data_IF_381606394634
#
_entry.id   IF_381606394634
#
_cell.length_a   1.000
_cell.length_b   1.000
_cell.length_c   1.000
_cell.angle_alpha   90.00
_cell.angle_beta   90.00
_cell.angle_gamma   90.00
#
_symmetry.space_group_name_H-M   'P 1'
#
loop_
_entity.id
_entity.type
_entity.pdbx_description
1 polymer ?
#
# COMPACT_ATOMS: atom_id res chain seq x y z
N UNK A 1 47.28 25.75 59.60
CA UNK A 1 47.38 27.74 59.72
C UNK A 1 46.71 28.01 58.42
N UNK A 2 45.12 28.27 58.97
CA UNK A 2 44.99 29.91 58.17
C UNK A 2 44.50 29.96 56.53
N UNK A 3 44.11 30.30 56.17
CA UNK A 3 42.64 30.30 55.92
C UNK A 3 41.99 30.43 54.67
N UNK A 4 40.63 30.54 54.58
CA UNK A 4 39.73 30.30 53.11
C UNK A 4 39.78 31.57 52.05
N UNK A 5 39.58 31.74 51.34
CA UNK A 5 38.72 32.07 50.49
C UNK A 5 38.18 31.95 49.02
N UNK A 6 36.75 31.62 48.84
CA UNK A 6 35.84 31.65 48.21
C UNK A 6 35.61 32.71 47.43
N UNK A 7 35.70 33.33 46.39
CA UNK A 7 35.12 34.18 45.56
C UNK A 7 34.12 34.11 44.74
N UNK A 8 32.70 34.64 45.15
CA UNK A 8 31.42 34.49 43.94
C UNK A 8 31.76 35.51 43.25
N UNK A 9 31.64 34.58 41.46
CA UNK A 9 31.08 35.75 40.66
C UNK A 9 29.71 36.25 40.46
N UNK A 10 29.51 37.28 40.55
CA UNK A 10 28.38 38.07 40.29
C UNK A 10 27.68 37.83 38.65
N UNK A 11 26.54 37.53 38.85
CA UNK A 11 25.39 37.65 37.76
C UNK A 11 25.14 38.71 37.27
N UNK A 12 26.10 39.36 36.48
CA UNK A 12 25.29 40.96 36.09
C UNK A 12 23.97 40.49 35.06
N UNK A 13 22.89 40.97 35.47
CA UNK A 13 21.29 40.61 34.60
C UNK A 13 21.38 42.18 33.97
N UNK A 14 22.00 42.53 32.86
CA UNK A 14 21.28 43.23 31.98
C UNK A 14 20.31 43.92 31.12
N UNK A 15 19.28 44.37 32.17
CA UNK A 15 17.89 45.03 31.41
C UNK A 15 18.54 46.15 30.52
N UNK A 16 18.92 45.82 28.93
CA UNK A 16 18.23 46.71 28.17
C UNK A 16 16.92 46.57 27.33
N UNK A 17 16.04 47.55 27.44
CA UNK A 17 14.63 47.51 26.97
C UNK A 17 14.84 48.54 25.50
N UNK A 18 14.49 47.35 24.56
CA UNK A 18 14.08 47.71 23.58
C UNK A 18 12.45 48.01 23.09
N UNK A 19 12.10 49.31 22.88
CA UNK A 19 11.07 49.34 22.86
C UNK A 19 10.85 49.29 21.14
N UNK A 20 11.11 47.84 20.93
CA UNK A 20 10.39 47.42 19.44
C UNK A 20 9.07 47.50 19.42
N UNK A 21 8.45 48.23 18.58
CA UNK A 21 7.01 48.32 17.96
C UNK A 21 7.13 46.59 17.77
N UNK A 22 5.67 46.12 18.19
CA UNK A 22 5.30 44.91 18.31
C UNK A 22 4.34 44.74 16.52
N UNK A 23 5.09 44.49 15.67
CA UNK A 23 4.02 44.34 14.71
C UNK A 23 2.65 43.86 15.06
N UNK A 24 1.48 44.52 14.22
CA UNK A 24 -0.34 44.16 14.59
C UNK A 24 -0.46 42.20 14.44
N UNK A 25 -0.86 41.33 15.26
CA UNK A 25 -1.68 40.28 15.78
C UNK A 25 -1.31 39.50 14.01
N UNK A 26 -0.60 38.55 13.28
CA UNK A 26 0.21 38.51 12.62
C UNK A 26 0.58 36.76 13.08
N UNK A 27 -1.17 36.10 13.68
CA UNK A 27 -0.81 34.61 14.02
C UNK A 27 -0.25 34.36 12.95
N UNK A 28 0.84 33.66 12.68
CA UNK A 28 1.30 32.64 12.05
C UNK A 28 0.61 31.09 11.78
N UNK A 29 -0.14 31.24 11.11
CA UNK A 29 -0.86 30.02 10.53
C UNK A 29 0.10 28.61 10.85
N UNK A 30 0.04 27.52 11.56
CA UNK A 30 1.27 26.60 11.54
C UNK A 30 0.77 25.68 10.38
N UNK A 31 1.83 25.85 8.94
CA UNK A 31 1.52 24.52 8.03
C UNK A 31 2.66 23.80 7.93
N UNK A 32 2.57 22.46 7.06
CA UNK A 32 3.70 22.00 6.82
C UNK A 32 3.06 20.56 6.09
N UNK A 33 3.73 19.80 6.00
CA UNK A 33 3.81 18.43 4.74
C UNK A 33 3.98 17.44 5.65
N UNK A 34 3.34 16.03 5.90
CA UNK A 34 3.64 14.99 6.37
C UNK A 34 3.19 14.05 5.97
N UNK A 35 3.87 12.88 6.04
CA UNK A 35 3.80 11.67 5.31
C UNK A 35 2.91 10.36 6.62
N UNK A 36 2.07 9.37 5.69
CA UNK A 36 1.62 8.60 6.68
C UNK A 36 0.57 7.76 6.06
N UNK A 37 0.14 6.40 6.97
CA UNK A 37 -1.11 5.70 6.18
C UNK A 37 -2.08 6.49 6.41
N UNK A 38 -2.94 6.04 5.32
CA UNK A 38 -4.02 6.66 5.20
C UNK A 38 -5.39 5.49 6.38
N UNK A 39 -5.54 5.81 7.11
CA UNK A 39 -6.72 4.93 7.81
C UNK A 39 -8.01 4.76 7.54
N UNK A 40 -8.73 6.04 7.80
CA UNK A 40 -9.76 6.17 7.30
C UNK A 40 -10.12 7.26 6.32
N UNK A 41 -11.76 7.23 5.27
CA UNK A 41 -11.69 8.44 5.15
C UNK A 41 -13.32 8.82 4.91
N UNK A 42 -13.43 9.72 4.46
CA UNK A 42 -15.60 10.06 4.58
C UNK A 42 -14.90 10.65 2.84
N UNK A 43 -16.39 11.07 2.72
CA UNK A 43 -16.72 12.27 1.51
C UNK A 43 -15.93 13.77 2.14
N UNK A 44 -15.84 14.14 3.10
CA UNK A 44 -15.28 15.22 3.54
C UNK A 44 -14.08 15.18 4.28
N UNK A 45 -13.46 14.67 4.75
CA UNK A 45 -12.43 14.06 5.14
C UNK A 45 -11.31 12.91 5.65
N UNK A 46 -10.51 12.61 5.72
CA UNK A 46 -9.61 12.15 5.81
C UNK A 46 -8.85 11.39 7.08
N UNK A 47 -9.01 10.59 7.79
CA UNK A 47 -8.14 9.83 8.52
C UNK A 47 -6.27 9.31 8.54
N UNK A 48 -5.39 9.84 8.79
CA UNK A 48 -3.61 9.36 8.70
C UNK A 48 -3.28 9.07 9.94
N UNK A 49 -2.55 8.19 9.97
CA UNK A 49 -1.72 7.67 10.91
C UNK A 49 -0.43 8.01 10.78
N UNK A 50 0.00 8.91 11.12
CA UNK A 50 1.30 10.32 10.20
C UNK A 50 2.55 8.67 11.28
N UNK A 51 3.55 9.50 10.05
CA UNK A 51 4.99 8.72 10.31
C UNK A 51 5.38 9.08 11.81
N UNK A 52 5.96 7.97 12.93
CA UNK A 52 6.08 8.63 14.18
C UNK A 52 5.57 8.67 15.15
N UNK A 53 4.24 8.72 14.75
CA UNK A 53 2.81 9.14 15.82
C UNK A 53 2.45 7.80 15.80
N UNK A 54 1.73 7.87 17.56
CA UNK A 54 0.68 6.89 16.97
C UNK A 54 -0.90 7.02 17.35
N UNK A 55 -1.24 8.19 17.12
CA UNK A 55 -2.82 8.74 17.05
C UNK A 55 -2.92 8.83 15.87
N UNK A 56 -4.23 8.25 15.17
CA UNK A 56 -4.78 8.83 14.17
C UNK A 56 -4.81 10.50 14.42
N UNK A 57 -4.49 11.68 13.36
CA UNK A 57 -5.08 12.69 12.42
C UNK A 57 -6.46 12.83 11.09
N UNK A 58 -6.84 13.35 12.28
CA UNK A 58 -7.95 14.15 11.27
C UNK A 58 -7.97 14.93 10.29
N UNK A 59 -7.75 15.36 8.86
CA UNK A 59 -8.12 16.43 8.06
C UNK A 59 -9.05 16.71 7.33
N UNK A 60 -9.72 18.12 7.29
CA UNK A 60 -10.73 18.38 6.64
C UNK A 60 -10.18 19.33 5.56
N UNK A 61 -10.86 19.71 4.19
CA UNK A 61 -10.46 20.33 2.80
C UNK A 61 -10.66 21.97 3.86
N UNK A 62 -10.19 22.59 3.13
CA UNK A 62 -10.28 24.11 3.19
C UNK A 62 -11.64 24.87 2.80
N UNK A 63 -11.89 25.34 3.21
CA UNK A 63 -13.18 26.22 3.07
C UNK A 63 -13.21 27.69 2.13
N UNK A 64 -13.89 27.21 0.83
CA UNK A 64 -13.60 28.34 -0.62
C UNK A 64 -15.14 29.00 -0.31
N UNK A 65 -15.06 30.67 -1.06
CA UNK A 65 -16.09 31.35 -1.13
C UNK A 65 -17.00 32.00 -0.49
N UNK A 66 -16.44 32.36 0.96
CA UNK A 66 -17.43 32.92 1.97
C UNK A 66 -18.34 32.26 2.50
N UNK A 67 -19.42 32.74 3.57
CA UNK A 67 -20.37 32.28 4.38
C UNK A 67 -21.27 30.78 3.11
N UNK A 68 -21.72 29.84 3.84
CA UNK A 68 -22.51 28.93 3.09
C UNK A 68 -23.59 29.58 2.07
N UNK A 69 -24.52 30.46 2.35
CA UNK A 69 -25.39 30.98 1.95
C UNK A 69 -24.79 31.99 0.75
N UNK A 70 -23.62 32.61 0.21
CA UNK A 70 -22.71 33.19 -0.28
C UNK A 70 -22.01 32.16 -1.30
N UNK A 71 -22.24 31.02 -1.71
CA UNK A 71 -21.18 29.72 -2.44
C UNK A 71 -20.13 29.12 -1.82
N UNK A 72 -20.30 29.48 -0.39
CA UNK A 72 -19.29 28.83 0.73
C UNK A 72 -19.39 27.27 0.54
N UNK A 73 -18.31 26.71 0.38
CA UNK A 73 -18.13 25.01 0.29
C UNK A 73 -16.65 24.62 0.84
N UNK A 74 -16.54 23.24 0.70
CA UNK A 74 -15.35 22.84 0.93
C UNK A 74 -14.42 22.92 -0.39
N UNK A 75 -13.37 22.60 -0.25
CA UNK A 75 -12.66 22.48 -1.77
C UNK A 75 -12.48 21.98 -2.50
N UNK A 76 -13.24 22.11 -3.94
CA UNK A 76 -13.87 20.94 -4.63
C UNK A 76 -12.68 19.79 -5.03
N UNK A 77 -11.01 20.64 -5.55
CA UNK A 77 -10.28 19.71 -5.97
C UNK A 77 -9.59 18.96 -4.63
N UNK A 78 -9.88 19.06 -3.57
CA UNK A 78 -9.08 18.31 -2.51
C UNK A 78 -10.51 17.35 -1.92
N UNK A 79 -11.82 17.61 -2.36
CA UNK A 79 -12.87 16.71 -1.90
C UNK A 79 -12.22 15.70 -3.49
N UNK A 80 -12.73 15.63 -4.46
CA UNK A 80 -12.31 15.09 -5.71
C UNK A 80 -11.05 13.99 -5.27
N UNK A 81 -9.88 14.72 -5.26
CA UNK A 81 -8.94 13.72 -4.46
C UNK A 81 -8.79 12.80 -3.23
N UNK A 82 -10.10 13.46 -2.33
CA UNK A 82 -9.68 12.18 -1.28
C UNK A 82 -11.63 11.07 -2.07
N UNK A 83 -12.22 11.31 -2.64
CA UNK A 83 -12.90 10.88 -3.41
C UNK A 83 -11.82 9.35 -3.99
N UNK A 84 -10.99 9.47 -4.95
CA UNK A 84 -9.66 8.68 -5.62
C UNK A 84 -8.79 8.16 -4.74
N UNK A 85 -8.85 8.17 -3.06
CA UNK A 85 -7.47 7.79 -2.21
C UNK A 85 -8.74 6.48 -1.95
N UNK A 86 -7.43 5.55 -1.67
CA UNK A 86 -7.77 4.07 -1.10
C UNK A 86 -6.95 3.68 0.15
N UNK A 87 -8.07 3.63 1.01
CA UNK A 87 -7.44 3.33 2.83
C UNK A 87 -6.59 2.28 2.41
N UNK A 88 -5.65 2.49 3.54
CA UNK A 88 -4.79 1.50 3.87
C UNK A 88 -3.26 1.74 2.87
N UNK A 89 -3.35 2.35 2.04
CA UNK A 89 -2.20 3.04 1.47
C UNK A 89 -1.19 4.27 2.12
N UNK A 90 -0.37 4.30 1.89
CA UNK A 90 0.82 5.37 2.26
C UNK A 90 0.36 7.02 1.23
N UNK A 91 0.39 7.85 1.93
CA UNK A 91 -0.22 9.24 1.76
C UNK A 91 0.59 10.10 1.96
N UNK A 92 0.92 11.22 1.41
CA UNK A 92 1.79 12.67 1.41
C UNK A 92 0.92 13.25 1.42
N UNK A 93 0.87 14.37 2.36
CA UNK A 93 -0.45 15.41 2.38
C UNK A 93 0.73 17.10 2.88
N UNK A 94 -0.48 17.81 2.28
CA UNK A 94 0.22 19.64 2.63
C UNK A 94 -1.45 19.87 4.18
N UNK A 95 -0.63 20.30 4.61
CA UNK A 95 -1.93 20.87 5.93
C UNK A 95 -1.68 22.18 6.05
N UNK A 96 -2.81 23.26 6.43
CA UNK A 96 -2.53 24.37 7.58
C UNK A 96 -3.55 24.56 8.62
N UNK A 97 -3.10 24.59 9.87
CA UNK A 97 -4.06 25.15 10.75
C UNK A 97 -4.59 26.41 10.93
N UNK A 98 -6.11 26.18 10.61
CA UNK A 98 -7.01 27.10 10.60
C UNK A 98 -8.34 26.88 11.45
N UNK A 99 -8.34 26.86 13.02
CA UNK A 99 -8.81 26.32 14.08
C UNK A 99 -8.65 24.94 14.27
N UNK A 100 -8.75 24.23 12.96
CA UNK A 100 -8.37 22.74 12.80
C UNK A 100 -7.06 22.30 11.62
N UNK A 101 -6.92 21.39 11.46
CA UNK A 101 -5.70 20.60 10.16
C UNK A 101 -6.55 20.39 9.40
N UNK A 102 -6.97 21.66 8.08
CA UNK A 102 -7.40 21.83 7.06
C UNK A 102 -6.46 21.47 6.01
N UNK A 103 -6.36 20.91 4.96
CA UNK A 103 -6.10 19.75 4.34
C UNK A 103 -6.08 20.66 3.03
N UNK A 104 -5.01 20.83 2.52
CA UNK A 104 -4.55 21.45 1.00
C UNK A 104 -4.27 20.65 -0.44
N UNK A 105 -3.69 19.83 0.09
CA UNK A 105 -3.23 18.67 -1.19
C UNK A 105 -3.17 17.29 -0.36
N UNK A 106 -3.35 16.43 -1.03
CA UNK A 106 -3.14 14.98 -1.07
C UNK A 106 -3.03 14.17 -2.27
N UNK A 107 -1.74 13.29 -1.84
CA UNK A 107 -0.95 12.19 -3.08
C UNK A 107 -0.69 10.60 -2.16
N UNK A 108 -1.10 9.49 -2.95
CA UNK A 108 -1.01 8.07 -2.56
C UNK A 108 0.56 8.05 -2.76
N UNK A 109 1.43 7.55 -1.87
CA UNK A 109 2.88 7.39 -2.34
C UNK A 109 2.73 5.96 -2.67
N UNK A 110 2.79 5.57 -4.18
CA UNK A 110 3.30 3.96 -4.91
C UNK A 110 4.10 3.91 -4.60
N UNK A 111 4.31 2.38 -4.07
CA UNK A 111 6.00 1.93 -4.64
C UNK A 111 6.72 2.12 -5.82
N UNK A 112 7.92 1.91 -5.52
CA UNK A 112 8.78 1.98 -6.26
C UNK A 112 8.69 0.69 -7.37
N UNK A 113 8.62 -0.12 -6.89
CA UNK A 113 8.22 -1.77 -7.47
C UNK A 113 6.82 -2.42 -7.36
N UNK A 114 6.13 -2.70 -8.24
CA UNK A 114 5.37 -3.72 -7.94
C UNK A 114 5.10 -4.78 -7.74
N UNK A 115 6.27 -5.53 -7.61
CA UNK A 115 5.86 -6.78 -6.23
C UNK A 115 7.20 -7.10 -5.32
N UNK A 116 7.45 -7.81 -4.52
CA UNK A 116 8.43 -7.92 -4.05
C UNK A 116 9.02 -8.70 -2.42
N UNK A 117 9.40 -8.51 -2.03
CA UNK A 117 9.40 -9.29 -0.37
C UNK A 117 9.59 -8.08 0.76
N UNK A 118 9.12 -8.66 1.81
CA UNK A 118 8.94 -7.34 2.78
C UNK A 118 9.19 -8.04 4.58
N UNK A 119 10.72 -8.06 4.91
CA UNK A 119 10.50 -8.24 6.36
C UNK A 119 10.23 -7.27 6.64
N UNK A 120 9.77 -7.61 8.12
CA UNK A 120 9.79 -6.93 9.57
C UNK A 120 9.24 -6.93 10.39
N UNK A 121 8.89 -6.33 11.65
CA UNK A 121 7.85 -6.50 12.94
C UNK A 121 6.90 -5.97 12.79
N UNK A 122 5.87 -7.22 13.44
CA UNK A 122 3.94 -6.07 13.65
C UNK A 122 4.21 -5.78 13.87
N UNK A 123 3.62 -4.32 13.58
CA UNK A 123 3.29 -3.09 14.25
C UNK A 123 2.24 -3.16 15.06
N UNK A 124 1.07 -3.04 14.79
CA UNK A 124 -0.34 -3.59 14.67
C UNK A 124 -1.20 -4.25 13.92
N UNK A 125 -2.38 -4.82 14.00
CA UNK A 125 -3.29 -5.76 12.90
C UNK A 125 -4.67 -4.86 13.16
N UNK A 126 -5.45 -5.25 11.96
CA UNK A 126 -7.33 -5.21 12.49
C UNK A 126 -7.27 -6.68 11.93
N UNK A 127 -8.70 -6.34 11.25
CA UNK A 127 -9.63 -7.83 11.17
C UNK A 127 -9.26 -8.60 9.78
N UNK A 128 -8.51 -7.64 8.70
CA UNK A 128 -8.08 -7.66 7.57
C UNK A 128 -7.37 -7.28 6.87
N UNK A 129 -6.26 -6.65 7.86
CA UNK A 129 -4.44 -6.07 7.20
C UNK A 129 -3.59 -6.15 8.88
N UNK A 130 -2.76 -5.85 8.05
CA UNK A 130 -1.85 -5.91 9.22
C UNK A 130 -0.37 -4.55 8.61
N UNK A 131 -0.13 -3.86 9.48
CA UNK A 131 0.85 -3.08 9.72
C UNK A 131 2.43 -3.15 10.18
N UNK A 132 3.22 -3.66 9.05
CA UNK A 132 4.67 -4.15 9.38
C UNK A 132 5.85 -2.90 9.52
N UNK A 133 6.27 -2.79 10.29
CA UNK A 133 7.20 -2.01 10.37
C UNK A 133 8.90 -2.62 9.37
N UNK A 134 8.99 -2.56 8.96
CA UNK A 134 10.43 -2.76 8.22
C UNK A 134 11.87 -2.26 9.20
N UNK A 135 12.74 -3.00 9.37
CA UNK A 135 13.68 -2.35 10.15
C UNK A 135 14.74 -0.95 9.63
N UNK A 136 14.89 -1.05 7.96
CA UNK A 136 14.87 0.37 7.22
C UNK A 136 13.53 0.64 6.42
N UNK A 137 12.70 1.55 7.00
CA UNK A 137 12.00 2.38 6.30
C UNK A 137 10.51 2.70 7.05
N UNK A 138 9.74 3.18 6.61
CA UNK A 138 8.62 3.99 7.35
C UNK A 138 7.21 2.58 7.55
N UNK A 139 6.39 2.68 8.57
CA UNK A 139 5.68 1.55 8.68
C UNK A 139 4.32 1.45 7.06
N UNK A 140 4.53 0.31 6.72
CA UNK A 140 3.51 0.24 5.35
C UNK A 140 2.16 -0.99 6.44
N UNK A 141 1.43 -0.75 5.74
CA UNK A 141 0.02 -1.71 6.03
C UNK A 141 -0.11 -2.62 4.87
N UNK A 142 -0.45 -3.90 5.06
CA UNK A 142 -0.34 -5.20 4.04
C UNK A 142 -2.11 -5.33 4.74
N UNK A 143 -2.96 -5.86 3.15
CA UNK A 143 -4.17 -6.53 3.17
C UNK A 143 -3.87 -7.22 1.85
N UNK A 144 -4.94 -8.83 2.83
CA UNK A 144 -4.65 -9.61 1.38
C UNK A 144 -4.91 -9.45 0.41
N UNK A 145 -4.71 -10.57 -0.72
CA UNK A 145 -4.89 -10.37 -1.82
C UNK A 145 -6.72 -10.29 -1.96
N UNK A 146 -6.90 -9.89 -3.09
CA UNK A 146 -8.52 -10.74 -3.87
C UNK A 146 -8.44 -12.12 -4.51
N UNK A 147 -9.29 -13.04 -4.32
CA UNK A 147 -9.35 -14.36 -5.12
C UNK A 147 -10.96 -14.24 -5.41
N UNK A 148 -11.08 -14.85 -6.65
CA UNK A 148 -11.94 -14.76 -7.19
C UNK A 148 -12.48 -13.31 -7.98
N UNK A 149 -14.16 -13.20 -8.59
CA UNK A 149 -14.17 -12.05 -9.12
C UNK A 149 -15.07 -11.08 -8.29
N UNK A 150 -16.27 -10.78 -8.87
CA UNK A 150 -16.89 -10.00 -7.63
C UNK A 150 -18.21 -10.77 -6.33
N UNK A 151 -17.69 -9.97 -5.08
CA UNK A 151 -18.46 -10.42 -3.75
C UNK A 151 -19.46 -11.41 -4.12
N UNK A 152 -20.58 -11.13 -4.50
CA UNK A 152 -22.16 -11.96 -5.04
C UNK A 152 -21.44 -13.24 -5.90
N UNK A 153 -20.27 -13.15 -6.15
CA UNK A 153 -19.81 -14.41 -7.45
C UNK A 153 -18.92 -15.18 -6.79
N UNK A 154 -18.99 -14.81 -5.47
CA UNK A 154 -17.51 -15.68 -4.40
C UNK A 154 -16.04 -14.87 -4.41
N UNK A 155 -16.08 -13.86 -5.01
CA UNK A 155 -14.80 -12.37 -4.72
C UNK A 155 -14.75 -12.59 -3.56
N UNK A 156 -13.55 -12.47 -2.38
CA UNK A 156 -12.96 -12.29 -1.28
C UNK A 156 -11.59 -11.92 -1.15
N UNK A 157 -11.68 -11.40 0.20
CA UNK A 157 -9.97 -11.65 0.36
C UNK A 157 -9.42 -13.15 0.75
N UNK A 158 -8.44 -12.85 0.84
CA UNK A 158 -7.48 -14.89 0.79
C UNK A 158 -7.74 -14.90 1.93
N UNK A 159 -8.49 -15.94 1.90
CA UNK A 159 -9.09 -16.62 3.63
C UNK A 159 -7.68 -17.37 4.05
N UNK A 160 -6.98 -17.74 3.75
CA UNK A 160 -5.75 -18.78 4.02
C UNK A 160 -4.58 -17.31 5.18
N UNK A 161 -4.68 -16.02 4.04
CA UNK A 161 -3.88 -15.14 4.45
C UNK A 161 -4.62 -14.18 5.67
N UNK A 162 -5.92 -14.28 5.63
CA UNK A 162 -6.49 -14.03 6.76
C UNK A 162 -6.53 -14.65 7.96
N UNK A 163 -6.25 -15.69 8.27
CA UNK A 163 -6.42 -16.44 9.13
C UNK A 163 -4.81 -16.39 9.56
N UNK A 164 -3.41 -16.52 8.62
CA UNK A 164 -2.35 -16.25 9.40
C UNK A 164 -2.54 -14.93 10.24
N UNK A 165 -3.10 -13.86 9.82
CA UNK A 165 -3.33 -12.48 10.33
C UNK A 165 -3.60 -12.19 11.63
N UNK A 166 -4.51 -13.74 11.76
CA UNK A 166 -5.84 -13.49 12.89
C UNK A 166 -4.54 -14.48 13.91
N UNK A 167 -4.01 -15.39 14.07
CA UNK A 167 -3.09 -15.78 14.13
C UNK A 167 -1.86 -15.24 14.73
N UNK A 168 -0.93 -14.10 13.80
CA UNK A 168 0.01 -13.55 14.11
C UNK A 168 -0.68 -12.82 14.99
N UNK A 169 0.43 -12.29 16.28
CA UNK A 169 0.69 -11.56 16.90
C UNK A 169 1.56 -10.16 16.67
N UNK A 170 1.05 -8.99 17.37
CA UNK A 170 1.95 -7.92 17.48
C UNK A 170 3.41 -8.21 18.24
N UNK A 171 4.14 -7.66 17.79
CA UNK A 171 5.44 -7.92 18.09
C UNK A 171 6.40 -8.68 16.89
N UNK A 172 5.72 -9.81 16.15
CA UNK A 172 6.10 -10.84 15.72
C UNK A 172 7.16 -10.78 14.12
N UNK A 173 7.94 -11.55 13.91
CA UNK A 173 8.79 -11.26 13.00
C UNK A 173 7.90 -11.76 11.84
N UNK A 174 7.75 -10.88 10.46
CA UNK A 174 7.06 -11.90 9.34
C UNK A 174 7.98 -11.39 8.08
N UNK A 175 7.86 -12.10 7.04
CA UNK A 175 8.53 -11.62 6.23
C UNK A 175 7.27 -12.00 5.03
N UNK A 176 6.72 -10.96 4.44
CA UNK A 176 5.63 -11.21 2.99
C UNK A 176 6.17 -10.79 2.04
N UNK A 177 6.08 -11.58 1.01
CA UNK A 177 5.78 -11.31 -0.33
C UNK A 177 3.67 -10.80 -0.50
N UNK A 178 4.79 -9.84 -1.37
CA UNK A 178 3.74 -8.76 -1.73
C UNK A 178 3.15 -8.20 -3.60
N UNK A 179 2.10 -8.38 -4.00
CA UNK A 179 1.99 -7.74 -5.35
C UNK A 179 1.28 -6.06 -4.24
N UNK A 180 1.64 -5.01 -5.66
CA UNK A 180 0.95 -3.88 -5.84
C UNK A 180 -0.17 -3.37 -6.77
N UNK A 181 -1.53 -4.11 -6.67
CA UNK A 181 -2.46 -3.41 -7.59
C UNK A 181 -3.30 -1.90 -7.51
N UNK A 182 -4.09 -1.79 -6.51
CA UNK A 182 -4.51 -0.06 -6.29
C UNK A 182 -3.73 -0.51 -4.48
N UNK A 183 -3.26 -1.52 -4.04
CA UNK A 183 -2.89 -1.64 -2.68
C UNK A 183 -1.60 -2.67 -2.48
N UNK A 184 -0.90 -2.42 -1.80
CA UNK A 184 -0.22 -3.60 -1.23
C UNK A 184 -1.13 -4.87 -1.18
N UNK A 185 -0.45 -5.89 -1.54
CA UNK A 185 -1.94 -6.79 -1.23
C UNK A 185 -0.45 -8.18 -0.51
N UNK A 186 -0.78 -8.67 0.15
CA UNK A 186 -0.27 -10.08 0.59
C UNK A 186 -0.34 -11.22 0.09
N UNK A 187 0.48 -11.94 -0.77
CA UNK A 187 0.57 -12.76 -1.52
C UNK A 187 0.50 -14.29 -0.42
N UNK A 188 1.47 -14.08 0.13
CA UNK A 188 2.03 -15.28 1.06
C UNK A 188 3.04 -14.80 2.07
N UNK A 189 2.69 -15.75 3.38
CA UNK A 189 4.12 -15.29 4.36
C UNK A 189 4.91 -16.45 4.38
N UNK A 190 5.98 -16.31 3.97
CA UNK A 190 6.95 -16.46 3.93
C UNK A 190 7.90 -16.99 5.22
N UNK A 191 8.97 -17.88 5.56
CA UNK A 191 9.35 -18.10 7.02
C UNK A 191 10.55 -17.41 6.99
N UNK A 192 10.56 -16.34 8.36
CA UNK A 192 11.37 -15.23 8.65
C UNK A 192 13.04 -15.36 8.52
N UNK A 193 12.84 -17.07 8.89
CA UNK A 193 14.27 -17.88 9.28
C UNK A 193 14.16 -18.72 8.14
N UNK A 194 14.14 -18.82 7.14
CA UNK A 194 14.62 -20.37 6.57
C UNK A 194 15.84 -20.69 6.80
N UNK A 195 15.87 -21.95 7.27
CA UNK A 195 16.53 -23.09 7.27
C UNK A 195 18.18 -22.45 6.35
N UNK A 196 19.19 -22.55 6.73
CA UNK A 196 20.26 -22.42 5.87
C UNK A 196 20.36 -23.32 4.61
N UNK A 197 20.15 -23.23 3.54
CA UNK A 197 20.32 -24.22 2.29
C UNK A 197 21.46 -24.57 2.33
N UNK A 198 21.32 -25.95 2.77
CA UNK A 198 22.08 -27.14 2.78
C UNK A 198 22.72 -26.85 1.67
N UNK A 199 24.34 -26.80 1.48
CA UNK A 199 24.10 -26.75 -0.01
C UNK A 199 24.11 -27.57 -1.02
N UNK A 200 23.30 -27.33 -1.84
CA UNK A 200 22.65 -28.32 -2.76
C UNK A 200 24.01 -28.65 -3.20
N UNK A 201 24.45 -30.08 -2.89
CA UNK A 201 25.33 -30.78 -3.60
C UNK A 201 24.88 -30.81 -4.72
N UNK A 202 25.58 -30.37 -5.66
CA UNK A 202 25.15 -30.22 -7.34
C UNK A 202 26.10 -32.18 -7.62
N UNK A 203 25.07 -32.56 -7.62
CA UNK A 203 25.26 -33.69 -8.05
C UNK A 203 25.90 -33.94 -9.69
N UNK A 204 26.78 -33.33 -9.49
CA UNK A 204 27.29 -33.55 -10.95
C UNK A 204 27.31 -35.21 -11.23
N UNK A 205 26.24 -35.29 -11.81
CA UNK A 205 25.95 -36.50 -12.74
C UNK A 205 26.99 -36.38 -14.06
N UNK A 206 28.46 -37.06 -13.75
CA UNK A 206 28.88 -37.35 -14.95
C UNK A 206 28.20 -38.32 -15.51
N UNK A 207 28.27 -37.86 -17.17
CA UNK A 207 27.64 -38.47 -17.63
C UNK A 207 28.40 -39.54 -17.86
N UNK A 208 27.60 -40.86 -17.65
CA UNK A 208 27.99 -42.51 -18.16
C UNK A 208 29.20 -42.05 -18.92
N UNK A 209 30.34 -42.88 -19.11
CA UNK A 209 31.62 -42.69 -20.19
C UNK A 209 32.57 -41.95 -19.89
N UNK A 210 33.02 -41.17 -18.38
CA UNK A 210 34.24 -40.34 -18.66
C UNK A 210 35.05 -41.01 -17.59
N UNK A 211 35.61 -41.89 -17.98
CA UNK A 211 36.86 -42.21 -16.61
C UNK A 211 37.46 -41.31 -16.14
N UNK A 212 37.59 -40.69 -14.70
CA UNK A 212 38.10 -40.34 -14.03
C UNK A 212 39.03 -39.24 -14.25
N UNK A 213 39.04 -38.05 -14.82
CA UNK A 213 40.16 -37.22 -14.67
C UNK A 213 40.73 -36.36 -13.49
N UNK A 214 40.93 -37.38 -12.36
CA UNK A 214 42.21 -36.93 -11.09
C UNK A 214 43.18 -35.88 -12.02
N UNK A 215 43.17 -34.85 -11.05
CA UNK A 215 44.39 -33.85 -11.69
C UNK A 215 45.42 -34.64 -11.66
N UNK A 216 46.92 -35.10 -12.33
CA UNK A 216 47.61 -35.62 -12.01
C UNK A 216 48.20 -35.05 -11.02
N UNK A 217 49.63 -35.85 -10.54
CA UNK A 217 50.10 -35.84 -9.40
C UNK A 217 51.06 -34.23 -9.67
N UNK A 218 51.29 -33.37 -8.31
CA UNK A 218 52.03 -32.62 -8.60
C UNK A 218 53.73 -32.72 -9.55
N UNK A 219 53.67 -32.46 -10.49
CA UNK A 219 55.26 -32.93 -11.77
C UNK A 219 54.69 -33.55 -12.64
N UNK A 220 53.23 -34.08 -12.84
CA UNK A 220 52.93 -34.66 -14.02
C UNK A 220 52.52 -33.81 -14.68
N UNK A 221 52.84 -34.20 -16.29
CA UNK A 221 51.75 -33.50 -17.41
C UNK A 221 50.73 -34.21 -17.55
N UNK A 222 49.04 -33.03 -17.73
CA UNK A 222 47.80 -33.18 -17.89
C UNK A 222 47.75 -33.71 -19.22
N UNK A 223 48.70 -34.19 -20.24
CA UNK A 223 48.44 -35.30 -21.11
C UNK A 223 49.95 -35.65 -21.31
N UNK A 224 49.98 -37.15 -21.81
CA UNK A 224 51.21 -37.80 -21.79
C UNK A 224 51.89 -37.32 -23.61
N UNK A 225 52.72 -36.95 -23.55
CA UNK A 225 53.84 -36.52 -24.45
C UNK A 225 53.08 -37.30 -26.09
N UNK A 226 53.16 -36.69 -27.29
CA UNK A 226 52.56 -37.38 -28.03
C UNK A 226 54.40 -38.20 -28.82
N UNK A 227 53.67 -39.16 -28.64
CA UNK A 227 55.07 -39.89 -29.42
C UNK A 227 54.59 -39.66 -31.02
N UNK A 228 56.01 -39.20 -31.53
CA UNK A 228 56.03 -38.58 -33.29
C UNK A 228 55.51 -39.74 -33.76
N UNK A 229 54.09 -39.75 -34.73
CA UNK A 229 53.56 -40.74 -35.36
C UNK A 229 54.06 -40.66 -36.87
N UNK A 230 55.79 -41.03 -37.10
CA UNK A 230 56.15 -41.04 -38.05
C UNK A 230 56.08 -43.02 -38.25
N UNK A 231 55.04 -43.66 -38.05
CA UNK A 231 54.69 -44.96 -38.55
C UNK A 231 53.81 -45.33 -37.71
N UNK A 232 52.61 -45.38 -37.74
CA UNK A 232 51.67 -46.57 -37.45
C UNK A 232 50.76 -46.24 -38.01
N UNK A 233 50.05 -47.26 -39.12
CA UNK A 233 49.07 -47.77 -39.74
C UNK A 233 48.18 -48.28 -38.65
N UNK A 234 46.56 -47.68 -38.78
CA UNK A 234 45.66 -48.73 -38.84
C UNK A 234 44.11 -47.43 -38.37
N UNK A 235 43.42 -47.51 -39.33
CA UNK A 235 42.41 -46.71 -40.13
C UNK A 235 41.65 -46.22 -38.70
N UNK A 236 41.40 -44.64 -37.96
CA UNK A 236 40.53 -44.06 -37.97
C UNK A 236 40.36 -43.34 -38.36
N UNK A 237 39.09 -42.45 -39.15
CA UNK A 237 38.91 -41.37 -40.43
C UNK A 237 39.28 -39.97 -39.65
N UNK A 238 40.10 -39.40 -40.61
CA UNK A 238 40.37 -37.69 -40.04
C UNK A 238 38.63 -36.84 -39.68
N UNK A 239 39.20 -36.53 -38.86
CA UNK A 239 38.05 -35.24 -38.15
C UNK A 239 37.47 -34.63 -39.12
N UNK A 240 36.23 -34.12 -39.67
CA UNK A 240 35.40 -33.39 -40.56
C UNK A 240 36.95 -32.32 -40.72
N UNK A 241 37.10 -31.53 -41.55
CA UNK A 241 37.32 -30.27 -42.18
C UNK A 241 36.85 -29.02 -41.52
N UNK A 242 36.84 -28.18 -40.41
CA UNK A 242 36.39 -27.10 -39.64
C UNK A 242 36.47 -26.07 -41.04
N UNK A 243 34.70 -26.16 -41.37
CA UNK A 243 34.48 -25.41 -42.69
C UNK A 243 34.00 -23.76 -41.77
N UNK A 244 34.92 -23.20 -42.47
CA UNK A 244 34.86 -21.32 -42.57
C UNK A 244 33.38 -20.77 -41.87
N UNK A 245 33.21 -19.83 -41.05
CA UNK A 245 32.13 -19.07 -40.78
C UNK A 245 31.59 -18.43 -42.34
N UNK A 246 30.25 -19.55 -42.72
CA UNK A 246 29.14 -18.77 -43.56
C UNK A 246 28.64 -16.92 -43.32
N UNK A 247 28.99 -16.28 -44.11
CA UNK A 247 28.64 -14.82 -43.90
C UNK A 247 26.81 -14.76 -43.73
N UNK A 248 26.59 -14.21 -42.65
CA UNK A 248 25.50 -13.49 -41.93
C UNK A 248 24.79 -12.84 -44.02
N UNK A 249 23.38 -14.03 -44.05
CA UNK A 249 22.55 -13.31 -44.48
C UNK A 249 21.09 -12.01 -43.79
N UNK A 250 21.11 -11.20 -44.42
CA UNK A 250 20.34 -9.93 -43.82
C UNK A 250 19.01 -10.75 -43.88
N UNK A 251 18.33 -10.97 -42.52
CA UNK A 251 16.94 -10.86 -42.08
C UNK A 251 15.79 -9.81 -43.28
N UNK A 252 15.48 -10.85 -43.95
CA UNK A 252 14.00 -9.44 -45.31
C UNK A 252 12.88 -10.16 -44.15
N UNK A 253 12.53 -8.45 -43.04
CA UNK A 253 11.03 -8.35 -42.60
C UNK A 253 10.33 -9.20 -43.45
N UNK A 254 9.59 -10.28 -43.84
CA UNK A 254 8.35 -10.09 -44.68
C UNK A 254 7.12 -10.51 -43.75
N UNK A 255 6.65 -9.29 -43.16
CA UNK A 255 5.22 -9.19 -42.31
C UNK A 255 4.25 -8.61 -43.88
N UNK A 256 3.17 -9.19 -44.18
CA UNK A 256 2.08 -8.59 -45.04
C UNK A 256 1.25 -7.09 -44.32
N UNK A 257 1.73 -6.37 -44.76
CA UNK A 257 0.46 -5.10 -44.20
C UNK A 257 -0.44 -5.28 -44.84
N UNK A 258 -1.38 -5.85 -44.08
CA UNK A 258 -2.94 -5.59 -44.15
C UNK A 258 -3.13 -4.04 -44.04
N UNK A 259 -3.95 -3.52 -45.23
CA UNK A 259 -3.99 -2.03 -44.98
C UNK A 259 -5.55 -2.35 -44.10
N UNK A 260 -6.06 -0.91 -43.47
CA UNK A 260 -6.90 -0.78 -42.53
C UNK A 260 -8.46 -0.73 -43.08
N UNK A 261 -9.20 -1.84 -43.18
CA UNK A 261 -10.27 -2.08 -42.83
C UNK A 261 -11.40 -1.07 -42.40
N UNK A 262 -12.47 -0.68 -42.95
CA UNK A 262 -13.55 0.17 -42.27
C UNK A 262 -13.61 -0.11 -40.60
N UNK A 263 -13.75 1.10 -40.25
CA UNK A 263 -14.16 0.82 -38.43
C UNK A 263 -15.50 -0.23 -38.56
N UNK A 264 -15.73 -0.61 -37.65
CA UNK A 264 -16.55 -1.64 -37.30
C UNK A 264 -17.80 -0.23 -36.04
N UNK A 265 -18.99 -0.39 -37.38
CA UNK A 265 -20.49 0.46 -36.37
C UNK A 265 -20.72 -0.13 -35.84
N UNK A 266 -21.13 0.71 -34.41
CA UNK A 266 -21.41 -0.02 -33.04
C UNK A 266 -22.64 -0.46 -32.76
N UNK A 267 -23.05 -1.41 -32.24
CA UNK A 267 -24.63 -2.33 -32.25
C UNK A 267 -25.21 -1.11 -31.82
N UNK A 268 -27.06 -0.99 -32.05
CA UNK A 268 -27.44 -0.47 -31.74
C UNK A 268 -27.81 -0.31 -29.86
N UNK A 269 -27.88 0.69 -29.35
CA UNK A 269 -28.45 0.76 -27.83
C UNK A 269 -28.97 -0.43 -27.87
N UNK A 270 -28.97 -1.31 -26.21
CA UNK A 270 -30.20 -2.06 -26.05
C UNK A 270 -31.14 -0.53 -25.50
N UNK A 271 -32.30 -1.26 -25.79
CA UNK A 271 -33.60 -0.47 -25.55
C UNK A 271 -34.00 -0.73 -24.12
N UNK A 272 -34.05 0.23 -23.50
CA UNK A 272 -34.10 0.38 -21.69
C UNK A 272 -35.42 -0.64 -21.56
N UNK A 273 -35.24 -1.60 -20.43
CA UNK A 273 -36.43 -2.48 -20.01
C UNK A 273 -36.99 -2.07 -18.66
N UNK A 274 -36.73 -0.75 -18.29
CA UNK A 274 -37.30 0.22 -17.08
C UNK A 274 -38.68 0.88 -17.99
N UNK A 275 -38.87 0.77 -19.33
CA UNK A 275 -39.98 1.83 -19.36
C UNK A 275 -41.45 1.15 -19.54
N UNK A 276 -41.38 0.17 -18.74
CA UNK A 276 -43.37 -0.33 -18.35
C UNK A 276 -43.35 0.25 -16.72
N UNK A 277 -44.25 0.89 -16.40
CA UNK A 277 -44.69 1.28 -15.14
C UNK A 277 -45.20 0.36 -15.20
N UNK A 278 -45.60 -0.09 -13.59
CA UNK A 278 -46.67 -0.87 -12.88
C UNK A 278 -48.06 0.14 -13.89
N UNK A 279 -49.20 -1.00 -13.96
CA UNK A 279 -50.48 0.26 -13.97
C UNK A 279 -51.21 0.19 -12.63
N UNK A 280 -52.09 1.16 -12.77
CA UNK A 280 -52.03 1.81 -11.50
C UNK A 280 -53.25 1.26 -10.64
N UNK A 281 -52.55 0.91 -9.09
CA UNK A 281 -53.15 0.33 -8.26
C UNK A 281 -53.96 0.95 -7.90
N UNK A 282 -55.22 1.42 -7.64
CA UNK A 282 -56.33 1.82 -7.27
C UNK A 282 -56.20 1.87 -5.52
N UNK A 283 -56.10 2.78 -4.71
CA UNK A 283 -55.99 2.94 -3.54
C UNK A 283 -57.49 3.34 -2.86
N UNK A 284 -58.46 2.56 -1.78
CA UNK A 284 -59.65 2.73 -1.22
C UNK A 284 -59.06 3.93 -0.21
N UNK A 285 -59.79 4.29 0.27
CA UNK A 285 -60.05 5.47 0.83
C UNK A 285 -59.37 5.06 2.46
N UNK A 286 -57.76 5.87 1.99
CA UNK A 286 -57.33 5.78 3.78
C UNK A 286 -57.86 7.45 4.02
N UNK A 287 -58.79 7.80 5.51
CA UNK A 287 -59.04 9.19 6.25
C UNK A 287 -57.69 9.83 6.24
N UNK A 288 -57.95 11.26 5.85
CA UNK A 288 -56.27 11.88 6.40
C UNK A 288 -56.52 11.98 7.68
N UNK A 289 -55.19 11.61 8.77
CA UNK A 289 -54.85 12.03 9.93
C UNK A 289 -54.36 13.84 9.54
N UNK A 290 -54.97 14.65 10.42
CA UNK A 290 -54.71 16.19 10.41
C UNK A 290 -53.39 16.31 10.73
N UNK A 291 -52.61 17.40 9.71
CA UNK A 291 -51.56 17.22 9.92
C UNK A 291 -51.50 19.01 10.60
N UNK A 292 -50.65 18.70 11.80
CA UNK A 292 -50.29 19.99 12.87
C UNK A 292 -49.90 21.08 12.35
N UNK A 293 -50.22 22.40 12.32
CA UNK A 293 -49.89 23.25 11.53
C UNK A 293 -48.66 23.80 12.40
N UNK A 294 -47.76 23.35 13.05
CA UNK A 294 -46.36 23.36 13.53
C UNK A 294 -45.42 22.76 13.78
N UNK A 295 -44.03 22.64 13.35
CA UNK A 295 -43.47 21.58 13.14
C UNK A 295 -42.30 21.68 14.47
N UNK A 296 -42.60 22.30 15.84
CA UNK A 296 -42.15 22.32 16.94
C UNK A 296 -42.78 21.55 18.02
N UNK A 297 -44.12 21.08 17.76
CA UNK A 297 -45.08 21.05 18.88
C UNK A 297 -44.98 18.93 18.41
N UNK A 298 -44.07 18.65 19.01
CA UNK A 298 -43.86 16.95 19.11
C UNK A 298 -44.28 16.71 20.56
N UNK A 299 -45.20 16.54 20.83
CA UNK A 299 -45.72 15.56 22.10
C UNK A 299 -45.18 14.21 21.86
N UNK A 300 -44.28 14.12 23.16
CA UNK A 300 -43.60 12.93 23.43
C UNK A 300 -44.93 11.90 24.04
N UNK A 301 -44.83 10.94 23.34
CA UNK A 301 -45.78 9.67 23.95
C UNK A 301 -45.15 9.29 25.47
N UNK A 302 -45.91 9.09 26.49
CA UNK A 302 -45.72 8.43 27.82
C UNK A 302 -44.88 7.11 27.96
N UNK A 303 -43.71 7.49 28.70
CA UNK A 303 -42.85 6.23 28.58
C UNK A 303 -43.33 5.23 29.60
N UNK A 304 -43.35 3.97 28.69
CA UNK A 304 -43.68 2.85 29.23
C UNK A 304 -42.97 2.77 31.08
N UNK A 305 -43.79 2.49 32.21
CA UNK A 305 -42.53 1.97 33.04
C UNK A 305 -42.09 0.81 33.02
N UNK A 306 -40.97 0.96 33.53
CA UNK A 306 -40.26 -0.71 33.74
C UNK A 306 -40.71 -1.21 35.07
N UNK A 307 -40.70 -2.48 35.17
CA UNK A 307 -40.99 -2.99 36.45
C UNK A 307 -39.63 -2.92 37.15
N UNK A 308 -40.37 -2.43 38.51
CA UNK A 308 -38.81 -2.54 39.86
C UNK A 308 -38.39 -3.77 39.74
N UNK A 309 -36.92 -3.90 39.26
CA UNK A 309 -35.65 -4.53 39.78
C UNK A 309 -35.30 -4.47 41.47
N UNK A 310 -35.74 -5.18 42.27
CA UNK A 310 -35.41 -5.62 43.55
C UNK A 310 -33.45 -4.94 43.61
N UNK A 311 -33.29 -4.13 44.29
CA UNK A 311 -31.75 -4.68 44.63
C UNK A 311 -31.52 -5.75 44.98
N UNK A 312 -29.89 -6.45 45.23
CA UNK A 312 -29.85 -7.83 45.78
C UNK A 312 -28.47 -7.24 46.44
N UNK A 313 -28.32 -5.94 47.41
CA UNK A 313 -27.75 -5.84 48.45
C UNK A 313 -28.07 -4.95 49.41
N UNK A 314 -29.55 -5.14 50.09
CA UNK A 314 -30.18 -4.65 51.53
C UNK A 314 -30.93 -6.09 51.74
#
# INVERSE_FOLDING_TARGET
MHFSSVRAAAVLVLCCGFLGQFPADGAFRKSGKLRGILAAKSLTWIEVKVDGESHLRRFIPTWRGGLPKDGGHLDDYVLNKIAALRTGNRVELHWVFDDQLRLLNIRTLKPTRSRGEQRGTVYQKGDHWIDVKPENGPLQRFIPRWLGRFEEQGGGLDGDILHVIDETKVGDEVLIEWAYDDRKRIISFLDPNPPPLEPEEKETVFPPGYPYLLPPEPGEPWFPERVDSTKSTIGLPLPPAFSKPSPATPIIDNTPVNPPGPKPVPPPLPTDPFGAGPPPVNPSPVEPSPIPDNPFDVVTPPKPKAPLQENPFE
#
